data_IF_529542556718
#
_entry.id   IF_529542556718
#
_cell.length_a   1.000
_cell.length_b   1.000
_cell.length_c   1.000
_cell.angle_alpha   90.00
_cell.angle_beta   90.00
_cell.angle_gamma   90.00
#
_symmetry.space_group_name_H-M   'P 1'
#
loop_
_entity.id
_entity.type
_entity.pdbx_description
1 polymer ?
#
# COMPACT_ATOMS: atom_id res chain seq x y z
N UNK A 1 -23.08 -16.08 -5.51
CA UNK A 1 -22.34 -15.62 -4.07
C UNK A 1 -21.30 -14.95 -4.53
N UNK A 2 -20.99 -14.22 -3.76
CA UNK A 2 -19.84 -13.26 -3.59
C UNK A 2 -18.55 -14.29 -4.03
N UNK A 3 -17.43 -13.79 -4.51
CA UNK A 3 -16.43 -14.91 -5.03
C UNK A 3 -16.10 -14.66 -3.98
N UNK A 4 -15.62 -15.83 -3.33
CA UNK A 4 -14.35 -16.30 -2.53
C UNK A 4 -13.18 -15.81 -3.02
N UNK A 5 -12.47 -14.32 -1.90
CA UNK A 5 -11.88 -13.35 -2.64
C UNK A 5 -10.26 -14.12 -1.80
N UNK A 6 -9.39 -15.11 -2.38
CA UNK A 6 -8.62 -15.42 -1.46
C UNK A 6 -7.54 -15.86 -3.11
N UNK A 7 -7.76 -15.78 -4.25
CA UNK A 7 -6.77 -15.84 -4.92
C UNK A 7 -6.07 -14.94 -5.14
N UNK A 8 -4.78 -14.88 -4.24
CA UNK A 8 -3.65 -13.78 -4.04
C UNK A 8 -2.62 -13.92 -5.49
N UNK A 9 -2.03 -13.22 -6.00
CA UNK A 9 -0.64 -13.35 -7.15
C UNK A 9 0.88 -12.73 -5.90
N UNK A 10 1.28 -13.60 -5.73
CA UNK A 10 3.11 -13.42 -5.12
C UNK A 10 3.67 -12.93 -6.14
N UNK A 11 4.40 -12.03 -5.72
CA UNK A 11 5.62 -11.86 -6.62
C UNK A 11 6.77 -11.43 -5.71
N UNK A 12 7.89 -12.62 -5.94
CA UNK A 12 8.93 -12.12 -4.90
C UNK A 12 10.06 -11.04 -5.31
N UNK A 13 10.46 -10.46 -4.15
CA UNK A 13 11.35 -9.44 -4.32
C UNK A 13 12.37 -9.60 -3.20
N UNK A 14 14.02 -9.59 -3.78
CA UNK A 14 15.28 -9.88 -2.85
C UNK A 14 15.18 -11.71 -2.40
N UNK A 15 14.62 -12.14 -3.14
CA UNK A 15 14.27 -13.77 -2.37
C UNK A 15 13.57 -13.94 -1.76
N UNK A 16 12.21 -12.89 -1.33
CA UNK A 16 11.29 -13.25 -0.99
C UNK A 16 9.97 -12.95 -0.98
N UNK A 17 8.88 -13.65 -0.88
CA UNK A 17 7.44 -13.62 -1.58
C UNK A 17 6.97 -12.22 -0.59
N UNK A 18 7.14 -11.37 -1.24
CA UNK A 18 7.02 -10.06 -0.17
C UNK A 18 5.67 -9.21 -0.86
N UNK A 19 5.61 -9.33 -2.42
CA UNK A 19 4.58 -8.61 -3.17
C UNK A 19 3.32 -9.41 -3.16
N UNK A 20 2.05 -9.26 -2.55
CA UNK A 20 0.91 -9.66 -2.36
C UNK A 20 0.01 -8.89 -3.11
N UNK A 21 -0.50 -9.72 -4.54
CA UNK A 21 -1.75 -8.66 -5.19
C UNK A 21 -2.96 -9.32 -5.25
N UNK A 22 -3.83 -9.03 -4.85
CA UNK A 22 -4.92 -9.67 -5.08
C UNK A 22 -6.41 -8.00 -4.63
N UNK A 23 -7.87 -8.66 -4.34
CA UNK A 23 -8.70 -7.90 -4.34
C UNK A 23 -9.75 -7.89 -3.14
N UNK A 24 -9.68 -6.91 -2.40
CA UNK A 24 -10.36 -7.02 -0.91
C UNK A 24 -9.75 -7.80 0.32
N UNK A 25 -8.59 -7.71 0.24
CA UNK A 25 -6.99 -8.40 0.74
C UNK A 25 -7.22 -7.14 2.12
N UNK A 26 -7.63 -6.40 2.39
CA UNK A 26 -8.03 -5.40 3.41
C UNK A 26 -9.32 -6.24 4.49
N UNK A 27 -9.89 -7.06 4.16
CA UNK A 27 -11.74 -7.13 5.00
C UNK A 27 -10.58 -8.62 5.86
N UNK A 28 -9.49 -9.26 5.79
CA UNK A 28 -9.06 -10.89 6.00
C UNK A 28 -7.83 -10.83 6.03
N UNK A 29 -7.15 -10.80 4.74
CA UNK A 29 -6.01 -11.73 4.74
C UNK A 29 -4.72 -10.49 4.98
N UNK A 30 -4.87 -9.38 4.88
CA UNK A 30 -3.63 -8.61 5.63
C UNK A 30 -3.42 -8.99 7.00
N UNK A 31 -4.61 -8.97 8.01
CA UNK A 31 -4.62 -9.16 9.32
C UNK A 31 -3.65 -10.11 9.55
N UNK A 32 -5.00 -11.36 8.86
CA UNK A 32 -4.16 -13.50 8.90
C UNK A 32 -2.89 -13.11 8.35
N UNK A 33 -2.02 -12.71 7.13
CA UNK A 33 -1.03 -12.65 7.27
C UNK A 33 0.12 -12.29 7.68
N UNK A 34 0.03 -10.76 8.60
CA UNK A 34 0.72 -10.09 9.30
C UNK A 34 0.83 -10.97 10.32
N UNK A 35 -0.73 -11.43 11.22
CA UNK A 35 -0.33 -11.70 12.62
C UNK A 35 0.35 -13.20 12.56
N UNK A 36 0.18 -14.11 11.71
CA UNK A 36 0.56 -14.90 11.09
C UNK A 36 2.25 -15.20 11.09
N UNK A 37 2.84 -14.22 10.15
CA UNK A 37 3.77 -14.36 9.88
C UNK A 37 5.33 -12.80 10.31
N UNK A 38 4.34 -12.07 10.90
CA UNK A 38 5.15 -10.95 11.32
C UNK A 38 4.87 -10.94 13.05
N UNK A 39 4.89 -11.91 14.04
CA UNK A 39 4.51 -12.06 15.43
C UNK A 39 5.06 -11.14 15.85
N UNK A 40 4.48 -9.88 16.63
CA UNK A 40 4.72 -8.76 17.69
C UNK A 40 3.49 -8.38 18.80
N UNK A 41 4.33 -7.48 19.61
CA UNK A 41 3.33 -7.43 20.75
C UNK A 41 2.47 -6.10 20.03
N UNK A 42 2.90 -5.15 19.26
CA UNK A 42 2.16 -4.06 18.94
C UNK A 42 2.21 -4.08 17.23
N UNK A 43 1.23 -3.71 16.60
CA UNK A 43 1.21 -3.59 15.53
C UNK A 43 0.20 -2.07 15.52
N UNK A 44 0.86 -1.19 14.47
CA UNK A 44 0.58 0.37 14.47
C UNK A 44 0.37 0.53 12.79
N UNK A 45 -1.09 0.81 12.84
CA UNK A 45 -1.54 1.49 11.42
C UNK A 45 -1.84 3.17 11.48
N UNK A 46 -0.16 3.09 10.28
CA UNK A 46 -0.35 4.75 10.09
C UNK A 46 -1.28 5.24 8.75
N UNK A 47 -2.26 6.29 8.88
CA UNK A 47 -2.10 6.36 7.37
C UNK A 47 -2.90 8.20 7.24
N UNK A 48 -3.04 8.73 6.13
CA UNK A 48 -4.10 10.00 6.56
C UNK A 48 -5.14 10.35 7.07
N UNK A 49 -5.69 11.92 7.16
CA UNK A 49 -7.14 12.00 7.39
C UNK A 49 -8.40 11.33 6.48
N UNK A 50 -7.77 11.64 5.05
CA UNK A 50 -8.80 10.88 3.84
C UNK A 50 -9.14 9.60 3.68
N UNK A 51 -7.88 8.93 3.90
CA UNK A 51 -8.41 7.24 4.03
C UNK A 51 -8.92 6.70 4.90
N UNK A 52 -8.48 7.24 6.27
CA UNK A 52 -9.14 6.68 7.68
C UNK A 52 -10.65 6.27 7.01
N UNK A 53 -11.65 7.69 7.25
CA UNK A 53 -12.99 6.92 7.17
C UNK A 53 -13.03 6.10 5.56
N UNK A 54 -12.32 6.06 5.14
CA UNK A 54 -12.37 4.45 3.95
C UNK A 54 -12.04 3.10 4.11
N UNK A 55 -11.04 3.49 5.13
CA UNK A 55 -10.45 1.86 4.88
C UNK A 55 -9.71 1.48 6.45
N UNK A 56 -9.89 2.01 7.67
CA UNK A 56 -9.31 2.32 8.89
C UNK A 56 -9.99 1.25 9.69
N UNK A 57 -11.57 1.50 9.78
CA UNK A 57 -12.05 0.55 10.66
C UNK A 57 -12.38 -1.02 9.57
N UNK A 58 -12.49 -1.20 8.26
CA UNK A 58 -12.17 -2.53 8.01
C UNK A 58 -11.10 -2.95 8.58
N UNK A 59 -9.67 -2.27 7.97
CA UNK A 59 -8.67 -3.21 8.91
C UNK A 59 -8.52 -3.07 10.20
N UNK A 60 -8.89 -2.54 10.78
CA UNK A 60 -9.24 -2.58 12.18
C UNK A 60 -9.58 -3.65 12.83
N UNK A 61 -11.08 -4.17 12.20
CA UNK A 61 -12.15 -4.99 12.73
C UNK A 61 -10.90 -6.31 12.35
N UNK A 62 -10.50 -6.30 11.12
CA UNK A 62 -9.94 -7.51 10.56
C UNK A 62 -8.89 -8.12 11.63
N UNK A 63 -7.86 -7.07 12.37
CA UNK A 63 -7.11 -7.44 13.45
C UNK A 63 -7.55 -7.77 14.53
N UNK A 64 -8.75 -6.82 14.93
CA UNK A 64 -8.92 -7.66 16.47
C UNK A 64 -9.20 -8.56 16.38
N UNK A 65 -10.21 -9.37 14.76
CA UNK A 65 -10.72 -10.76 14.69
C UNK A 65 -9.21 -11.28 15.40
N UNK A 66 -8.24 -11.05 14.41
CA UNK A 66 -7.29 -12.29 14.49
C UNK A 66 -6.31 -12.57 15.65
N UNK A 67 -6.34 -11.13 16.31
CA UNK A 67 -6.09 -10.71 17.50
C UNK A 67 -6.33 -11.25 18.66
N UNK A 68 -7.82 -11.60 18.91
CA UNK A 68 -8.49 -12.18 20.00
C UNK A 68 -8.87 -13.35 19.96
N UNK A 69 -7.99 -14.22 18.91
CA UNK A 69 -7.06 -15.80 19.18
C UNK A 69 -5.97 -15.58 19.33
N UNK A 70 -5.27 -14.94 19.30
CA UNK A 70 -3.75 -14.59 19.54
C UNK A 70 -3.25 -14.89 21.05
N UNK A 71 -2.42 -16.21 21.18
CA UNK A 71 -2.40 -16.47 23.35
C UNK A 71 -1.54 -15.52 23.65
N UNK A 72 -1.19 -14.21 22.87
CA UNK A 72 0.13 -13.20 24.15
C UNK A 72 -1.40 -11.42 23.61
N UNK A 73 -2.03 -11.58 23.26
CA UNK A 73 -3.30 -10.57 23.38
C UNK A 73 -2.37 -9.66 22.81
N UNK A 74 -1.47 -9.20 21.57
CA UNK A 74 -0.95 -8.15 20.90
C UNK A 74 -2.06 -6.95 20.87
N UNK A 75 -1.53 -5.92 20.61
CA UNK A 75 -2.52 -4.76 20.75
C UNK A 75 -1.87 -4.11 19.44
N UNK A 76 -3.47 -3.32 19.16
CA UNK A 76 -3.27 -2.80 17.72
C UNK A 76 -3.30 -1.30 17.84
N UNK A 77 -2.83 -0.29 17.58
CA UNK A 77 -2.97 0.93 17.60
C UNK A 77 -3.28 1.80 16.20
N UNK A 78 -3.37 2.54 16.01
CA UNK A 78 -3.60 4.03 14.88
C UNK A 78 -2.97 5.34 14.93
N UNK A 79 -2.71 6.04 13.72
CA UNK A 79 -2.32 6.92 14.17
C UNK A 79 -2.52 7.97 12.32
N UNK A 80 -3.25 8.83 12.74
CA UNK A 80 -3.37 9.57 11.32
C UNK A 80 -2.68 11.04 11.33
N UNK A 81 -2.34 11.02 10.20
CA UNK A 81 -1.46 12.43 9.91
C UNK A 81 -2.36 13.38 8.68
N UNK A 82 -2.03 15.19 8.58
CA UNK A 82 -2.59 15.35 7.17
C UNK A 82 -2.23 15.03 5.80
N UNK A 83 -3.02 14.60 5.23
CA UNK A 83 -3.12 14.39 3.93
C UNK A 83 -1.94 15.27 3.11
N UNK A 84 -1.86 14.64 1.88
CA UNK A 84 -0.65 15.33 0.63
C UNK A 84 1.09 15.58 1.02
N UNK A 85 1.76 16.08 0.14
CA UNK A 85 3.40 15.95 0.21
C UNK A 85 3.50 16.91 1.40
N UNK A 86 3.38 18.00 1.74
CA UNK A 86 3.54 18.72 3.09
C UNK A 86 3.81 18.07 4.23
N UNK A 87 3.05 16.53 4.31
CA UNK A 87 3.57 15.69 5.91
C UNK A 87 4.55 14.86 5.03
N UNK A 88 4.95 15.02 3.99
CA UNK A 88 6.68 14.57 3.90
C UNK A 88 7.99 15.19 4.22
N UNK A 89 7.92 15.45 5.52
CA UNK A 89 8.37 16.87 6.46
C UNK A 89 8.76 15.82 7.53
N UNK A 90 10.03 16.77 8.20
CA UNK A 90 11.32 15.96 9.22
C UNK A 90 10.39 16.24 10.63
N UNK A 91 9.07 17.13 10.40
CA UNK A 91 8.52 17.95 11.20
C UNK A 91 7.24 17.02 11.75
N UNK A 92 6.67 16.37 10.76
CA UNK A 92 5.09 15.18 10.48
C UNK A 92 6.41 13.54 10.90
N UNK A 93 7.61 13.75 10.45
CA UNK A 93 8.21 12.45 11.21
C UNK A 93 8.45 12.43 12.48
N UNK A 94 9.17 13.23 13.08
CA UNK A 94 9.01 13.42 14.61
C UNK A 94 8.00 13.33 15.29
N UNK A 95 6.82 13.70 14.79
CA UNK A 95 5.30 14.08 15.93
C UNK A 95 5.04 12.64 15.79
N UNK A 96 5.21 11.56 14.38
CA UNK A 96 4.86 9.84 14.10
C UNK A 96 5.86 9.54 15.45
N UNK A 97 7.12 9.43 15.48
CA UNK A 97 8.36 9.18 16.31
C UNK A 97 7.99 9.33 17.58
N UNK A 98 7.88 10.78 18.48
CA UNK A 98 7.06 11.24 19.89
C UNK A 98 5.59 10.48 19.79
N UNK A 99 5.13 10.06 19.20
CA UNK A 99 3.43 9.18 20.01
C UNK A 99 3.94 8.16 19.26
N UNK A 100 4.95 7.30 18.87
CA UNK A 100 5.17 5.96 18.93
C UNK A 100 5.49 5.35 20.12
N UNK A 101 6.75 6.37 20.58
CA UNK A 101 7.20 6.25 22.24
C UNK A 101 6.34 6.59 23.23
N UNK A 102 5.16 7.69 23.34
CA UNK A 102 4.56 7.63 23.84
C UNK A 102 3.30 6.69 24.32
N UNK A 103 3.23 5.76 23.41
CA UNK A 103 2.08 4.49 23.30
C UNK A 103 3.25 3.72 23.63
N UNK A 104 4.40 3.71 24.23
CA UNK A 104 5.60 2.85 24.51
C UNK A 104 5.60 1.48 23.63
N UNK A 105 5.54 1.75 22.36
CA UNK A 105 6.25 1.32 21.07
C UNK A 105 7.59 0.47 21.25
N UNK A 106 8.09 -0.44 21.25
CA UNK A 106 9.38 -1.25 20.99
C UNK A 106 10.07 -1.57 19.81
N UNK A 107 11.47 -2.21 19.94
CA UNK A 107 11.67 -2.67 18.76
C UNK A 107 11.37 -3.86 18.42
N UNK A 108 10.02 -4.37 18.46
CA UNK A 108 9.08 -5.71 18.18
C UNK A 108 7.87 -4.87 17.24
N UNK A 109 7.96 -3.89 17.62
CA UNK A 109 6.72 -3.07 16.52
C UNK A 109 6.85 -3.73 14.79
N UNK A 110 5.38 -3.43 14.87
CA UNK A 110 5.34 -4.15 12.85
C UNK A 110 3.78 -2.71 12.39
N UNK A 111 4.67 -1.45 11.91
CA UNK A 111 4.07 -0.71 11.01
C UNK A 111 3.38 -0.71 9.60
N UNK A 112 1.99 -0.68 9.61
CA UNK A 112 1.08 -0.83 8.48
C UNK A 112 1.13 0.60 7.89
N UNK A 113 2.15 0.82 6.65
CA UNK A 113 1.66 2.03 5.76
C UNK A 113 0.74 1.96 5.24
N UNK A 114 -0.33 2.65 5.56
CA UNK A 114 -1.90 2.21 4.55
C UNK A 114 -2.18 3.84 4.35
N UNK A 115 -1.67 3.87 2.77
CA UNK A 115 -1.61 5.20 1.87
C UNK A 115 -0.94 5.10 0.68
N UNK A 116 -1.25 5.85 -0.37
CA UNK A 116 -0.42 6.59 -1.29
C UNK A 116 1.35 6.72 -0.89
N UNK A 117 1.97 6.76 -2.36
CA UNK A 117 3.37 7.47 -1.80
C UNK A 117 3.74 8.22 -0.65
N UNK A 118 3.17 9.09 -0.45
CA UNK A 118 3.43 10.34 0.78
C UNK A 118 3.09 9.22 2.42
N UNK A 119 2.38 8.82 2.81
CA UNK A 119 1.93 7.61 3.48
C UNK A 119 3.56 6.68 3.04
N UNK A 120 3.88 6.04 2.21
CA UNK A 120 4.50 4.78 2.36
C UNK A 120 5.98 5.21 2.02
N UNK A 121 6.47 6.91 1.64
CA UNK A 121 8.13 6.88 1.92
C UNK A 121 8.07 7.16 3.24
N UNK A 122 7.77 8.42 3.91
CA UNK A 122 7.41 9.12 5.06
C UNK A 122 7.05 7.81 6.25
N UNK A 123 6.33 6.97 6.11
CA UNK A 123 5.85 5.75 7.42
C UNK A 123 7.15 4.42 7.32
N UNK A 124 7.71 4.37 5.88
CA UNK A 124 8.94 3.44 5.89
C UNK A 124 10.04 4.46 6.61
N UNK A 125 10.60 5.56 6.43
CA UNK A 125 11.30 6.45 6.85
C UNK A 125 11.37 6.26 8.15
N UNK A 126 10.49 6.63 8.84
CA UNK A 126 10.05 6.15 10.51
C UNK A 126 10.28 4.87 10.86
N UNK A 127 9.64 4.12 9.69
CA UNK A 127 10.24 2.28 10.31
C UNK A 127 11.82 2.39 10.44
N UNK A 128 12.41 2.77 9.55
CA UNK A 128 13.79 2.63 9.26
C UNK A 128 14.59 3.24 10.20
N UNK A 129 14.35 4.35 11.41
CA UNK A 129 14.84 4.98 11.93
C UNK A 129 14.92 4.59 13.83
N UNK A 130 13.21 4.21 13.42
CA UNK A 130 12.60 3.84 14.86
C UNK A 130 13.16 3.04 15.40
N UNK A 131 14.14 3.17 17.06
CA UNK A 131 14.77 2.32 17.32
C UNK A 131 15.81 1.96 16.52
N UNK A 132 16.13 2.56 15.51
CA UNK A 132 17.14 1.91 14.65
C UNK A 132 16.75 1.13 13.84
N UNK A 133 15.16 0.80 13.49
CA UNK A 133 14.92 0.01 12.43
C UNK A 133 14.06 -0.72 13.31
N UNK A 134 13.10 -0.82 12.66
CA UNK A 134 11.53 -2.03 12.45
C UNK A 134 10.83 -2.37 11.51
N UNK A 135 10.23 -3.19 11.87
CA UNK A 135 9.48 -3.82 11.00
C UNK A 135 8.49 -3.35 10.65
N UNK A 136 8.14 -3.08 8.81
CA UNK A 136 6.89 -2.35 8.52
C UNK A 136 6.61 -3.25 7.06
N UNK A 137 5.05 -3.01 6.78
CA UNK A 137 4.38 -3.33 5.78
C UNK A 137 3.84 -2.14 4.83
N UNK A 138 4.06 -2.66 3.34
CA UNK A 138 3.41 -1.44 2.77
C UNK A 138 1.35 -1.86 2.61
N UNK A 139 0.56 -0.99 2.31
CA UNK A 139 -0.57 -1.32 1.64
C UNK A 139 -0.88 0.31 1.01
N UNK A 140 -0.63 0.15 -0.24
CA UNK A 140 -0.58 1.16 -1.25
C UNK A 140 -2.18 1.43 -2.16
N UNK A 141 -2.55 2.26 -1.71
CA UNK A 141 -3.93 2.95 -2.18
C UNK A 141 -3.75 3.61 -3.04
N UNK A 142 -3.00 4.46 -3.75
CA UNK A 142 -2.82 4.80 -5.19
C UNK A 142 -2.35 3.78 -6.18
N UNK A 143 -2.79 3.95 -7.73
CA UNK A 143 -2.19 2.92 -8.46
C UNK A 143 -0.71 3.18 -8.33
N UNK A 144 -0.47 4.23 -8.83
CA UNK A 144 1.46 4.73 -8.80
C UNK A 144 2.22 4.43 -7.09
N UNK A 145 1.42 3.99 -6.05
CA UNK A 145 1.93 3.02 -4.95
C UNK A 145 2.03 1.79 -5.56
N UNK A 146 1.00 1.49 -5.88
CA UNK A 146 1.54 -0.22 -6.37
C UNK A 146 2.25 -0.72 -7.88
N UNK A 147 1.99 0.34 -8.23
CA UNK A 147 3.24 -0.11 -9.10
C UNK A 147 4.49 0.51 -9.28
N UNK A 148 4.92 1.11 -8.05
CA UNK A 148 6.05 2.47 -8.55
C UNK A 148 6.70 2.65 -6.38
N UNK A 149 6.08 3.25 -6.16
CA UNK A 149 6.47 3.82 -4.92
C UNK A 149 6.63 2.99 -3.88
N UNK A 150 6.12 1.78 -3.58
CA UNK A 150 6.00 0.81 -2.78
C UNK A 150 6.82 -0.05 -2.60
N UNK A 151 7.36 -0.41 -3.84
CA UNK A 151 8.18 -1.55 -4.38
C UNK A 151 9.90 -0.67 -4.40
N UNK A 152 11.01 -1.44 -3.48
CA UNK A 152 12.07 -1.53 -3.70
C UNK A 152 12.51 -0.65 -2.38
N UNK A 153 11.77 -0.54 -1.47
CA UNK A 153 12.09 0.20 0.15
C UNK A 153 13.19 1.59 -0.38
N UNK A 154 12.76 2.66 -1.06
CA UNK A 154 13.05 3.33 -0.90
C UNK A 154 12.36 4.45 -0.09
N UNK A 155 12.70 4.80 1.09
CA UNK A 155 11.71 5.59 1.91
C UNK A 155 12.63 7.40 1.73
N UNK A 156 11.54 8.17 2.33
CA UNK A 156 11.95 9.42 2.19
C UNK A 156 11.07 10.99 2.54
N UNK A 157 11.62 11.50 2.92
CA UNK A 157 11.23 12.76 3.33
C UNK A 157 11.69 14.07 2.42
N UNK A 158 11.25 15.00 2.34
CA UNK A 158 11.23 16.32 1.69
C UNK A 158 11.74 17.34 2.52
N UNK A 159 12.61 18.15 2.10
CA UNK A 159 13.41 19.02 2.56
C UNK A 159 12.86 20.65 1.98
N UNK A 160 13.06 22.04 2.04
CA UNK A 160 12.91 23.11 1.44
C UNK A 160 14.03 23.13 0.35
N UNK A 161 14.75 22.52 0.11
CA UNK A 161 15.86 22.47 -1.42
C UNK A 161 15.31 21.19 -2.09
N UNK A 162 14.31 20.57 -1.61
CA UNK A 162 14.24 19.72 -3.04
C UNK A 162 13.46 18.20 -2.29
N UNK A 163 13.13 17.62 -3.45
CA UNK A 163 12.28 16.16 -2.96
C UNK A 163 13.04 15.10 -2.37
N UNK A 164 12.75 13.73 -1.53
CA UNK A 164 13.39 13.07 -1.17
C UNK A 164 15.12 12.94 -0.73
N UNK A 165 15.33 14.14 -0.19
CA UNK A 165 16.79 14.51 -0.35
C UNK A 165 17.43 13.66 1.07
N UNK A 166 16.35 13.43 1.99
CA UNK A 166 16.55 12.79 3.46
C UNK A 166 15.93 11.75 3.50
N UNK A 167 16.30 10.54 3.43
CA UNK A 167 15.58 8.86 3.40
C UNK A 167 16.75 8.06 3.58
N UNK A 168 16.42 6.54 3.62
CA UNK A 168 17.17 5.45 3.94
C UNK A 168 16.53 4.25 3.00
N UNK A 169 17.11 3.29 2.27
CA UNK A 169 16.74 2.15 2.22
C UNK A 169 16.30 1.18 2.86
N UNK A 170 15.20 0.72 3.49
CA UNK A 170 14.25 0.35 4.20
C UNK A 170 13.07 -0.76 3.30
N UNK A 171 13.44 -1.87 3.70
CA UNK A 171 12.79 -2.77 2.94
C UNK A 171 11.63 -3.62 3.82
N UNK A 172 10.35 -3.03 3.22
CA UNK A 172 8.69 -3.78 3.82
C UNK A 172 9.06 -5.28 3.75
N UNK A 173 8.79 -5.79 4.83
CA UNK A 173 8.71 -7.56 5.33
C UNK A 173 7.00 -7.84 4.41
N UNK A 174 6.65 -7.16 4.08
CA UNK A 174 5.08 -7.46 2.95
C UNK A 174 4.68 -5.67 2.08
N UNK A 175 4.40 -5.98 1.03
CA UNK A 175 3.67 -5.18 0.17
C UNK A 175 2.24 -5.58 -0.31
N UNK A 176 0.90 -5.32 0.63
CA UNK A 176 0.02 -5.66 0.04
C UNK A 176 -1.03 -4.84 -0.68
N UNK A 177 -1.29 -5.11 -2.15
CA UNK A 177 -1.80 -4.50 -3.18
C UNK A 177 -2.91 -4.82 -3.86
N UNK A 178 -3.88 -4.74 -2.73
CA UNK A 178 -5.67 -4.49 -2.71
C UNK A 178 -5.77 -3.31 -3.91
N UNK A 179 -6.28 -4.31 -5.01
CA UNK A 179 -6.90 -3.63 -6.22
C UNK A 179 -8.07 -3.09 -5.94
N UNK A 180 -8.77 -3.49 -4.74
CA UNK A 180 -10.13 -2.98 -4.76
C UNK A 180 -10.29 -1.55 -4.04
N UNK A 181 -8.96 -0.91 -3.61
CA UNK A 181 -9.03 0.58 -3.03
C UNK A 181 -9.17 1.48 -4.03
N UNK A 182 -8.80 1.44 -5.18
CA UNK A 182 -8.80 1.27 -6.27
C UNK A 182 -10.21 2.37 -6.33
N UNK A 183 -11.27 1.61 -6.24
CA UNK A 183 -12.74 1.87 -6.61
C UNK A 183 -12.68 3.16 -5.90
N UNK A 184 -12.16 4.37 -4.86
CA UNK A 184 -12.61 5.34 -4.27
C UNK A 184 -11.82 6.01 -4.52
N UNK A 185 -10.34 6.24 -5.80
CA UNK A 185 -9.58 6.88 -5.74
C UNK A 185 -9.94 7.81 -7.15
N UNK A 186 -9.29 8.80 -6.75
CA UNK A 186 -9.89 9.86 -7.64
C UNK A 186 -9.42 9.70 -8.68
N UNK A 187 -10.03 10.25 -9.94
CA UNK A 187 -9.45 10.02 -11.69
C UNK A 187 -8.48 10.75 -12.27
N UNK A 188 -8.34 11.46 -10.93
CA UNK A 188 -6.80 12.54 -11.41
C UNK A 188 -5.68 11.67 -10.86
N UNK A 189 -5.49 11.15 -9.51
CA UNK A 189 -4.60 9.82 -9.05
C UNK A 189 -4.40 8.73 -9.99
N UNK A 190 -5.41 8.41 -10.10
CA UNK A 190 -5.49 7.00 -11.22
C UNK A 190 -4.66 7.41 -12.42
N UNK A 191 -5.21 8.77 -13.36
CA UNK A 191 -4.24 8.68 -14.43
C UNK A 191 -3.12 9.12 -13.96
N UNK A 192 -2.72 9.84 -12.71
CA UNK A 192 -1.47 9.51 -12.45
C UNK A 192 -0.65 8.42 -12.28
N UNK A 193 -1.35 7.54 -11.88
CA UNK A 193 -0.56 5.98 -11.90
C UNK A 193 -0.26 5.08 -13.08
N UNK A 194 -1.10 5.89 -14.08
CA UNK A 194 -1.27 5.31 -15.19
C UNK A 194 0.21 6.01 -15.81
N UNK A 195 0.54 6.90 -15.56
CA UNK A 195 1.61 7.28 -16.78
C UNK A 195 3.11 6.50 -16.34
N UNK A 196 2.92 5.99 -14.80
CA UNK A 196 3.87 4.95 -14.60
C UNK A 196 3.93 3.43 -14.78
N UNK A 197 2.74 2.92 -15.54
CA UNK A 197 2.50 1.79 -15.69
C UNK A 197 2.52 2.37 -17.62
N UNK A 198 2.53 2.88 -18.00
CA UNK A 198 2.64 3.28 -19.72
C UNK A 198 4.50 3.30 -19.79
N UNK A 199 5.27 4.02 -18.82
CA UNK A 199 6.24 3.88 -18.76
C UNK A 199 6.69 2.74 -18.63
N UNK A 200 6.75 2.12 -18.09
CA UNK A 200 7.49 0.75 -17.77
C UNK A 200 7.01 -0.75 -19.00
N UNK A 201 5.77 -0.55 -19.60
CA UNK A 201 5.54 -0.89 -20.51
C UNK A 201 6.32 -0.59 -21.87
N UNK A 202 6.24 0.93 -22.07
CA UNK A 202 7.02 1.37 -23.28
C UNK A 202 8.32 0.48 -23.03
N UNK A 203 9.12 0.86 -22.12
CA UNK A 203 10.84 0.26 -21.19
C UNK A 203 10.53 -1.20 -21.52
N UNK A 204 9.76 -1.97 -21.34
CA UNK A 204 10.03 -3.51 -20.62
C UNK A 204 9.33 -4.36 -21.58
N UNK A 205 7.92 -4.22 -22.27
CA UNK A 205 6.86 -5.27 -22.70
C UNK A 205 6.05 -4.63 -23.57
N UNK A 206 6.62 -4.63 -24.60
CA UNK A 206 6.08 -4.33 -26.23
C UNK A 206 4.24 -4.44 -26.28
N UNK A 207 4.11 -5.97 -25.69
CA UNK A 207 2.94 -6.28 -25.94
C UNK A 207 2.27 -5.74 -24.68
N UNK A 208 2.76 -5.88 -23.47
CA UNK A 208 2.02 -4.92 -22.47
C UNK A 208 1.72 -3.59 -23.19
N UNK A 209 2.63 -3.07 -23.46
CA UNK A 209 2.23 -1.81 -24.32
C UNK A 209 1.32 -1.87 -25.17
N UNK A 210 1.02 -2.37 -26.52
CA UNK A 210 0.21 -2.88 -26.92
C UNK A 210 -1.34 -3.18 -26.55
N UNK A 211 -1.42 -3.66 -25.16
CA UNK A 211 -2.96 -4.44 -24.47
C UNK A 211 -2.88 -3.16 -24.11
N UNK A 212 -2.25 -1.77 -23.83
CA UNK A 212 -2.52 -1.30 -22.97
C UNK A 212 -3.22 0.18 -23.55
N UNK A 213 -2.70 0.05 -25.40
CA UNK A 213 -3.40 1.26 -26.38
C UNK A 213 -4.59 0.27 -26.71
N UNK A 214 -4.68 -1.16 -26.74
CA UNK A 214 -5.84 -1.73 -27.11
C UNK A 214 -6.94 -1.30 -26.12
N UNK A 215 -7.10 -0.97 -24.80
CA UNK A 215 -8.00 -1.38 -23.68
C UNK A 215 -8.26 0.28 -23.04
N UNK A 216 -7.54 1.23 -23.71
CA UNK A 216 -7.29 2.73 -23.07
C UNK A 216 -8.62 2.78 -23.09
N UNK A 217 -9.44 2.66 -24.65
CA UNK A 217 -11.13 3.71 -24.19
C UNK A 217 -11.63 2.76 -23.04
N UNK A 218 -11.72 1.48 -22.70
CA UNK A 218 -12.23 0.90 -21.77
C UNK A 218 -11.77 1.09 -19.89
N UNK A 219 -10.56 1.00 -19.89
CA UNK A 219 -9.69 1.80 -18.73
C UNK A 219 -10.57 3.36 -18.37
N UNK A 220 -10.86 4.44 -19.36
CA UNK A 220 -11.35 5.36 -19.29
C UNK A 220 -12.77 5.50 -18.93
N UNK A 221 -13.40 4.59 -19.77
CA UNK A 221 -14.61 5.15 -19.15
C UNK A 221 -14.92 3.90 -17.66
N UNK A 222 -14.10 3.13 -17.18
CA UNK A 222 -14.10 2.62 -15.97
C UNK A 222 -13.58 3.59 -15.11
N UNK A 223 -12.91 4.29 -15.46
CA UNK A 223 -12.17 5.90 -14.56
C UNK A 223 -13.29 6.33 -14.69
N UNK A 224 -13.92 6.51 -15.35
CA UNK A 224 -15.28 8.01 -15.35
C UNK A 224 -16.45 7.39 -15.26
N UNK A 225 -16.52 6.02 -14.80
CA UNK A 225 -17.82 5.68 -14.25
C UNK A 225 -17.68 6.31 -12.95
N UNK A 226 -19.10 6.27 -12.74
CA UNK A 226 -19.35 6.36 -11.00
C UNK A 226 -19.76 4.83 -10.32
N UNK A 227 -19.62 4.90 -9.45
CA UNK A 227 -19.72 3.42 -8.63
C UNK A 227 -21.29 3.08 -8.90
N UNK A 228 -21.64 2.15 -9.74
CA UNK A 228 -22.61 1.49 -10.05
C UNK A 228 -23.36 1.40 -9.02
N UNK A 229 -24.51 1.19 -9.23
CA UNK A 229 -25.93 1.04 -7.64
C UNK A 229 -25.97 -0.63 -7.92
N UNK A 230 -25.31 -1.27 -8.67
CA UNK A 230 -25.69 -2.68 -9.18
C UNK A 230 -24.40 -3.67 -8.23
N UNK A 231 -23.48 -2.84 -7.25
CA UNK A 231 -22.55 -3.68 -6.36
C UNK A 231 -21.55 -3.91 -6.58
N UNK A 232 -21.03 -3.95 -7.87
CA UNK A 232 -20.32 -4.72 -8.75
C UNK A 232 -18.80 -3.52 -8.52
N UNK A 233 -19.10 -2.00 -8.33
CA UNK A 233 -17.65 -1.51 -8.30
C UNK A 233 -16.63 -0.88 -9.96
N UNK A 234 -16.98 0.27 -10.15
CA UNK A 234 -16.26 0.84 -11.59
C UNK A 234 -15.59 -0.18 -12.01
N UNK A 235 -14.30 -0.89 -11.67
CA UNK A 235 -13.68 -1.47 -12.61
C UNK A 235 -13.93 -3.33 -12.61
N UNK A 236 -15.25 -3.24 -11.96
CA UNK A 236 -15.53 -4.84 -12.52
C UNK A 236 -15.18 -5.27 -14.08
N UNK A 237 -15.95 -4.58 -14.49
CA UNK A 237 -15.51 -5.12 -16.18
C UNK A 237 -13.47 -5.15 -16.74
N UNK A 238 -12.82 -4.54 -16.02
CA UNK A 238 -11.40 -4.01 -16.48
C UNK A 238 -10.65 -4.98 -15.35
N UNK A 239 -11.51 -5.89 -14.45
CA UNK A 239 -10.75 -6.56 -13.33
C UNK A 239 -9.33 -7.06 -13.40
N UNK A 240 -9.58 -7.71 -14.65
CA UNK A 240 -8.58 -8.79 -14.78
C UNK A 240 -7.22 -8.17 -15.45
N UNK A 241 -7.42 -7.16 -16.03
CA UNK A 241 -6.79 -6.10 -17.09
C UNK A 241 -6.09 -5.56 -15.55
N UNK A 242 -6.35 -4.82 -14.67
CA UNK A 242 -5.72 -3.71 -14.02
C UNK A 242 -4.79 -5.32 -13.01
N UNK A 243 -5.22 -6.59 -13.40
CA UNK A 243 -4.80 -7.51 -12.02
C UNK A 243 -3.48 -7.68 -13.33
N UNK A 244 -3.35 -7.73 -14.43
CA UNK A 244 -2.30 -7.89 -14.96
C UNK A 244 -1.82 -6.77 -15.15
N UNK A 245 -2.36 -5.67 -15.15
CA UNK A 245 -1.21 -4.39 -15.39
C UNK A 245 -0.42 -4.21 -13.86
N UNK A 246 -0.65 -4.58 -12.64
CA UNK A 246 0.08 -4.37 -11.08
C UNK A 246 1.10 -5.30 -11.70
N UNK A 247 0.52 -6.31 -11.96
CA UNK A 247 1.68 -7.94 -11.98
C UNK A 247 2.50 -7.53 -12.32
N UNK A 248 1.95 -6.94 -13.88
CA UNK A 248 3.32 -6.75 -15.34
C UNK A 248 4.07 -5.37 -14.61
N UNK A 249 3.59 -4.89 -13.84
CA UNK A 249 5.15 -3.12 -13.28
C UNK A 249 5.58 -3.56 -12.28
N UNK A 250 5.04 -4.45 -11.36
CA UNK A 250 5.46 -5.17 -10.05
C UNK A 250 6.79 -5.84 -10.02
N UNK A 251 6.79 -7.13 -11.15
CA UNK A 251 7.73 -8.17 -11.80
C UNK A 251 8.71 -7.23 -12.18
N UNK A 252 8.34 -6.29 -13.12
CA UNK A 252 9.71 -5.38 -13.55
C UNK A 252 11.10 -4.53 -12.91
N UNK A 253 10.11 -4.58 -11.43
CA UNK A 253 10.50 -3.99 -10.14
C UNK A 253 11.87 -4.67 -9.56
N UNK A 254 11.99 -5.95 -10.00
CA UNK A 254 12.59 -6.94 -9.40
C UNK A 254 14.03 -6.83 -10.06
N UNK A 255 15.23 -6.54 -9.07
CA UNK A 255 16.32 -6.41 -9.59
C UNK A 255 16.79 -7.79 -9.75
N UNK A 256 17.33 -8.11 -10.98
CA UNK A 256 17.80 -8.89 -11.65
C UNK A 256 19.36 -9.20 -10.98
#
# INVERSE_FOLDING_TARGET
>A
MPPTYEDVTKIPILGQDSIIVGYGLLASFIARDVVSSLKSSTYVIITDTNLAPLYLDQLQESFEKELSTSPNHPRLLHYQISPGEQSKSRRTKADVEDWLLSQGCTRDTVILALGGGVIGDMIGFVAATFMRGVRFCQIPTTLLAMVDSSIGGKTAIDTPLGKNLVGSFWQPERIFVDLAVLETLPEREFINGMAEVIKTAAIWDEEAFSRLESNCDAVMESIKAKATGDGKGRFYAIRDLLMDIVVGSARVKEPS
#
